data_IF_881078672492
#
_entry.id   IF_881078672492
#
_cell.length_a   1.000
_cell.length_b   1.000
_cell.length_c   1.000
_cell.angle_alpha   90.00
_cell.angle_beta   90.00
_cell.angle_gamma   90.00
#
_symmetry.space_group_name_H-M   'P 1'
#
loop_
_entity.id
_entity.type
_entity.pdbx_description
1 polymer ?
#
# COMPACT_ATOMS: atom_id res chain seq x y z
N UNK A 1 12.14 -1.95 27.56
CA UNK A 1 10.94 -1.89 27.18
C UNK A 1 10.93 -3.08 26.31
N UNK A 2 9.49 -4.19 26.36
CA UNK A 2 9.51 -4.89 25.78
C UNK A 2 9.82 -4.56 24.23
N UNK A 3 10.73 -5.55 23.80
CA UNK A 3 11.11 -5.58 22.45
C UNK A 3 9.89 -6.21 21.05
N UNK A 4 9.18 -5.26 20.95
CA UNK A 4 8.03 -5.89 20.35
C UNK A 4 8.18 -6.07 18.71
N UNK A 5 7.38 -7.24 18.07
CA UNK A 5 8.35 -7.15 16.89
C UNK A 5 8.05 -6.09 15.80
N UNK A 6 8.52 -6.21 14.86
CA UNK A 6 8.73 -4.60 13.98
C UNK A 6 7.06 -5.03 12.56
N UNK A 7 6.67 -4.35 12.71
CA UNK A 7 5.36 -4.71 11.87
C UNK A 7 5.01 -2.95 11.31
N UNK A 8 4.57 -3.46 9.93
CA UNK A 8 4.38 -2.04 9.17
C UNK A 8 2.57 -1.85 9.38
N UNK A 9 2.22 -3.16 9.62
CA UNK A 9 0.83 -3.39 9.48
C UNK A 9 -0.05 -2.72 11.04
N UNK A 10 -0.95 -1.88 10.69
CA UNK A 10 -1.75 -1.39 11.76
C UNK A 10 -2.69 -2.55 12.89
N UNK A 11 -3.02 -3.48 11.96
CA UNK A 11 -3.96 -4.74 12.47
C UNK A 11 -3.13 -5.29 13.53
N UNK A 12 -1.71 -5.56 13.09
CA UNK A 12 -0.42 -6.45 13.73
C UNK A 12 -0.22 -5.33 15.26
N UNK A 13 -0.14 -4.31 15.18
CA UNK A 13 -0.09 -3.47 16.00
C UNK A 13 -1.35 -3.16 16.58
N UNK A 14 -2.06 -3.18 16.69
CA UNK A 14 -3.35 -3.40 17.41
C UNK A 14 -2.94 -4.37 18.53
N UNK A 15 -3.23 -6.06 17.81
CA UNK A 15 -3.01 -7.07 18.14
C UNK A 15 -1.90 -7.48 19.36
N UNK A 16 -0.70 -7.02 18.99
CA UNK A 16 0.24 -7.12 19.90
C UNK A 16 0.27 -6.25 20.58
N UNK A 17 0.17 -4.54 21.07
CA UNK A 17 -0.10 -4.11 22.23
C UNK A 17 -1.53 -4.25 23.03
N UNK A 18 -2.82 -4.53 22.23
CA UNK A 18 -3.83 -5.18 23.14
C UNK A 18 -3.40 -6.68 23.71
N UNK A 19 -2.44 -7.32 23.63
CA UNK A 19 -2.34 -8.48 24.22
C UNK A 19 -1.55 -8.08 25.02
N UNK A 20 -0.32 -7.20 24.92
CA UNK A 20 0.84 -7.04 25.96
C UNK A 20 0.22 -5.82 26.64
N UNK A 21 -0.95 -5.14 26.76
CA UNK A 21 -1.80 -4.38 27.84
C UNK A 21 -2.49 -5.15 29.01
N UNK A 22 -3.16 -6.48 28.06
CA UNK A 22 -3.73 -7.82 28.12
C UNK A 22 -5.19 -6.71 28.77
N UNK A 23 -6.09 -6.01 27.80
CA UNK A 23 -6.83 -5.31 27.65
C UNK A 23 -7.70 -5.62 26.59
N UNK A 24 -9.32 -5.83 26.51
CA UNK A 24 -10.31 -5.92 25.58
C UNK A 24 -9.93 -4.70 24.37
N UNK A 25 -9.50 -3.55 24.66
CA UNK A 25 -9.73 -2.35 23.98
C UNK A 25 -8.50 -1.32 24.17
N UNK A 26 -7.86 -0.88 23.11
CA UNK A 26 -6.62 0.38 23.46
C UNK A 26 -7.11 1.28 23.39
N UNK A 27 -7.15 2.70 24.23
CA UNK A 27 -7.52 4.00 24.25
C UNK A 27 -7.11 4.38 23.39
N UNK A 28 -8.22 5.08 22.14
CA UNK A 28 -8.39 5.73 21.28
C UNK A 28 -8.11 4.96 19.62
N UNK A 29 -8.50 3.78 19.72
CA UNK A 29 -8.33 2.87 18.86
C UNK A 29 -9.53 1.90 19.11
N UNK A 30 -9.64 1.74 17.65
CA UNK A 30 -11.38 1.05 17.28
C UNK A 30 -10.97 0.14 16.18
N UNK A 31 -10.89 -1.25 16.66
CA UNK A 31 -10.64 -1.92 15.26
C UNK A 31 -11.73 -3.25 15.24
N UNK A 32 -12.32 -2.72 13.51
CA UNK A 32 -13.55 -3.79 13.40
C UNK A 32 -13.50 -4.84 12.33
N UNK A 33 -13.97 -5.69 11.92
CA UNK A 33 -13.80 -6.69 10.93
C UNK A 33 -14.93 -6.72 10.26
N UNK A 34 -14.85 -6.62 8.53
CA UNK A 34 -16.17 -6.57 7.47
C UNK A 34 -16.15 -7.42 6.63
N UNK A 35 -17.13 -7.57 5.98
CA UNK A 35 -16.70 -8.72 4.42
C UNK A 35 -17.44 -7.80 3.56
N UNK A 36 -16.57 -8.15 3.04
CA UNK A 36 -16.71 -7.21 1.51
C UNK A 36 -16.98 -7.69 -0.02
N UNK A 37 -17.58 -8.33 -0.64
CA UNK A 37 -17.15 -9.28 -2.05
C UNK A 37 -16.71 -10.85 -1.39
N UNK A 38 -17.21 -10.94 -0.49
CA UNK A 38 -16.04 -12.43 0.32
C UNK A 38 -14.78 -12.51 0.79
N UNK A 39 -14.29 -10.98 0.96
CA UNK A 39 -13.36 -10.59 1.42
C UNK A 39 -13.16 -10.08 3.09
N UNK A 40 -12.58 -10.49 3.80
CA UNK A 40 -12.23 -9.91 5.22
C UNK A 40 -11.33 -9.07 5.14
N UNK A 41 -12.24 -7.33 5.44
CA UNK A 41 -11.27 -6.30 5.67
C UNK A 41 -11.27 -6.02 7.32
N UNK A 42 -10.17 -5.86 7.72
CA UNK A 42 -10.12 -4.97 9.13
C UNK A 42 -10.15 -3.34 8.98
N UNK A 43 -11.05 -2.78 9.56
CA UNK A 43 -10.54 -1.09 9.71
C UNK A 43 -10.03 -1.11 11.40
N UNK A 44 -9.03 -0.19 11.17
CA UNK A 44 -8.33 0.39 12.11
C UNK A 44 -8.20 1.69 12.44
N UNK A 45 -9.01 2.11 13.38
CA UNK A 45 -8.99 3.93 13.40
C UNK A 45 -8.43 4.06 14.34
N UNK A 46 -7.37 4.87 14.51
CA UNK A 46 -6.26 5.36 15.29
C UNK A 46 -7.32 7.25 15.47
N UNK A 47 -7.75 7.24 16.65
CA UNK A 47 -9.18 8.54 16.73
C UNK A 47 -8.17 9.43 17.23
N UNK A 48 -6.76 9.23 17.87
CA UNK A 48 -6.51 10.55 18.93
C UNK A 48 -5.40 10.31 19.38
N UNK A 49 -4.85 11.23 19.97
CA UNK A 49 -2.96 11.06 20.40
C UNK A 49 -2.87 9.80 21.67
N UNK A 50 -4.07 9.17 22.18
CA UNK A 50 -4.18 8.29 22.78
C UNK A 50 -3.60 6.80 22.29
N UNK A 51 -4.46 6.86 21.12
CA UNK A 51 -4.40 5.68 20.12
C UNK A 51 -2.80 6.46 19.06
N UNK A 52 -2.63 7.11 18.60
CA UNK A 52 -1.13 7.42 18.57
C UNK A 52 -0.03 6.78 18.85
N UNK A 53 0.01 7.18 20.67
CA UNK A 53 1.17 6.27 21.78
C UNK A 53 0.81 5.14 21.57
N UNK A 54 -0.33 4.67 21.56
CA UNK A 54 -0.84 2.93 21.80
C UNK A 54 -0.40 2.28 20.73
N UNK A 55 -0.43 2.80 19.56
CA UNK A 55 0.36 2.14 18.16
C UNK A 55 1.32 2.75 17.52
N UNK A 56 1.96 3.36 18.12
CA UNK A 56 3.28 4.21 17.28
C UNK A 56 2.59 4.63 15.85
N UNK A 57 1.68 4.80 15.73
CA UNK A 57 0.95 5.19 14.42
C UNK A 57 -0.14 6.67 14.37
N UNK A 58 0.16 7.47 13.09
CA UNK A 58 -0.64 8.72 13.17
C UNK A 58 -2.09 8.50 13.12
N UNK A 59 -3.08 9.46 13.65
CA UNK A 59 -4.52 9.39 13.86
C UNK A 59 -4.79 9.76 12.01
N UNK A 60 -5.29 8.40 12.27
CA UNK A 60 -6.29 7.78 10.53
C UNK A 60 -6.86 6.33 10.85
N UNK A 61 -7.34 6.26 9.64
CA UNK A 61 -8.38 4.80 9.14
C UNK A 61 -7.02 3.77 8.36
N UNK A 62 -7.25 2.69 8.78
CA UNK A 62 -6.21 1.63 8.25
C UNK A 62 -7.08 0.63 7.62
N UNK A 63 -7.03 0.42 6.67
CA UNK A 63 -8.02 -0.82 6.17
C UNK A 63 -6.61 -1.60 5.61
N UNK A 64 -7.37 -3.20 6.46
CA UNK A 64 -6.45 -4.18 5.16
C UNK A 64 -7.41 -5.13 4.86
N UNK A 65 -6.91 -5.44 3.61
CA UNK A 65 -7.97 -6.40 3.24
C UNK A 65 -7.07 -7.96 2.84
N UNK A 66 -7.77 -9.22 3.06
CA UNK A 66 -7.32 -10.24 3.32
C UNK A 66 -7.44 -10.90 2.00
N UNK A 67 -6.11 -11.63 1.69
CA UNK A 67 -6.69 -12.14 -0.04
C UNK A 67 -6.63 -13.47 0.11
N UNK A 68 -7.48 -14.17 1.18
CA UNK A 68 -7.48 -15.64 1.39
C UNK A 68 -8.40 -16.25 -0.22
N UNK A 69 -9.56 -15.53 -0.39
CA UNK A 69 -9.95 -16.11 -1.26
C UNK A 69 -9.38 -16.42 -2.61
N UNK A 70 -8.35 -14.80 -3.16
CA UNK A 70 -8.02 -14.92 -4.55
C UNK A 70 -6.31 -16.27 -4.13
N UNK A 71 -6.02 -16.13 -2.80
CA UNK A 71 -4.92 -17.54 -3.15
C UNK A 71 -6.11 -18.97 -2.82
N UNK A 72 -7.22 -18.60 -2.60
CA UNK A 72 -7.82 -20.47 -2.61
C UNK A 72 -8.35 -20.10 -4.59
N UNK A 73 -8.10 -19.46 -5.17
CA UNK A 73 -8.63 -19.32 -6.26
C UNK A 73 -9.82 -19.48 -6.68
N UNK A 74 -10.42 -18.59 -5.45
CA UNK A 74 -12.32 -18.63 -5.50
C UNK A 74 -12.45 -18.12 -7.06
N UNK A 75 -13.58 -18.50 -7.40
CA UNK A 75 -14.24 -17.94 -8.62
C UNK A 75 -14.40 -16.23 -8.78
N UNK A 76 -14.27 -15.50 -9.67
CA UNK A 76 -14.35 -14.34 -9.38
C UNK A 76 -13.09 -13.67 -8.47
N UNK A 77 -12.72 -14.23 -7.82
CA UNK A 77 -11.91 -13.66 -6.71
C UNK A 77 -10.97 -12.41 -6.94
N UNK A 78 -10.29 -12.27 -8.29
CA UNK A 78 -9.58 -10.88 -8.44
C UNK A 78 -10.31 -10.11 -8.75
N UNK A 79 -11.35 -10.11 -9.69
CA UNK A 79 -12.02 -9.14 -10.06
C UNK A 79 -12.89 -8.63 -8.84
N UNK A 80 -13.32 -9.37 -7.68
CA UNK A 80 -13.82 -9.25 -5.99
C UNK A 80 -13.19 -8.46 -5.45
N UNK A 81 -11.75 -8.97 -5.50
CA UNK A 81 -10.62 -8.19 -4.80
C UNK A 81 -9.98 -6.47 -5.50
N UNK A 82 -10.02 -6.54 -6.70
CA UNK A 82 -10.00 -5.30 -7.74
C UNK A 82 -10.98 -4.37 -7.23
N UNK A 83 -12.12 -4.62 -7.39
CA UNK A 83 -13.54 -3.72 -6.73
C UNK A 83 -13.69 -3.54 -5.20
N UNK A 84 -13.05 -4.25 -4.33
CA UNK A 84 -12.89 -4.13 -3.12
C UNK A 84 -11.76 -3.19 -2.53
N UNK A 85 -10.72 -3.15 -3.39
CA UNK A 85 -9.17 -2.69 -3.18
C UNK A 85 -9.58 -0.93 -3.98
N UNK A 86 -10.37 -1.07 -4.87
CA UNK A 86 -11.11 0.64 -5.05
C UNK A 86 -11.78 1.01 -4.16
N UNK A 87 -13.18 0.23 -3.60
CA UNK A 87 -13.56 1.08 -3.11
C UNK A 87 -13.20 1.80 -1.63
N UNK A 88 -12.27 0.96 -1.08
CA UNK A 88 -11.41 1.23 0.15
C UNK A 88 -10.37 2.19 -0.45
N UNK A 89 -9.87 2.60 -1.83
CA UNK A 89 -9.11 3.59 -1.87
C UNK A 89 -9.79 4.81 -2.25
N UNK A 90 -11.13 4.37 -2.78
CA UNK A 90 -11.81 5.60 -2.56
C UNK A 90 -12.28 6.53 -1.49
N UNK A 91 -12.48 5.57 -0.51
CA UNK A 91 -12.53 6.18 0.86
C UNK A 91 -11.46 6.28 2.03
N UNK A 92 -10.32 6.00 1.75
CA UNK A 92 -8.80 6.84 2.07
C UNK A 92 -8.56 7.60 0.98
N UNK A 93 -8.60 7.78 -0.46
CA UNK A 93 -8.28 9.55 -0.85
C UNK A 93 -10.26 9.58 -2.12
N UNK A 94 -10.29 10.42 -1.03
CA UNK A 94 -11.68 10.39 -1.21
C UNK A 94 -11.34 12.47 -2.61
N UNK A 95 -11.43 11.90 -4.00
CA UNK A 95 -11.11 13.05 -4.85
C UNK A 95 -12.17 13.17 -5.66
N UNK A 96 -12.22 14.77 -6.30
CA UNK A 96 -13.48 15.22 -7.06
C UNK A 96 -12.56 14.62 -8.56
N UNK A 97 -14.06 14.61 -9.30
CA UNK A 97 -13.86 14.08 -10.43
C UNK A 97 -12.80 14.17 -11.46
N UNK A 98 -12.01 15.44 -11.76
CA UNK A 98 -11.29 15.65 -12.47
C UNK A 98 -10.24 15.99 -11.76
N UNK A 99 -9.80 15.67 -10.62
CA UNK A 99 -8.72 15.37 -9.85
C UNK A 99 -7.31 15.00 -10.71
N UNK A 100 -6.12 15.16 -10.53
CA UNK A 100 -5.18 14.62 -11.30
C UNK A 100 -4.14 14.11 -10.51
N UNK A 101 -3.62 12.59 -10.50
CA UNK A 101 -3.39 11.75 -9.52
C UNK A 101 -1.72 11.49 -10.23
N UNK A 102 -0.59 11.57 -9.13
CA UNK A 102 0.53 10.78 -9.54
C UNK A 102 0.91 9.28 -8.53
N UNK A 103 0.80 8.20 -9.36
CA UNK A 103 1.07 6.98 -8.55
C UNK A 103 2.40 6.76 -8.65
N UNK A 104 2.89 6.58 -7.63
CA UNK A 104 4.44 5.85 -7.47
C UNK A 104 4.85 4.62 -6.71
N UNK A 105 5.34 4.17 -7.42
CA UNK A 105 5.90 2.60 -6.90
C UNK A 105 7.30 2.72 -6.22
N UNK A 106 7.40 2.30 -4.94
CA UNK A 106 8.62 2.72 -4.17
C UNK A 106 9.25 1.21 -3.91
N UNK A 107 10.67 1.09 -4.01
CA UNK A 107 11.40 -0.01 -3.82
C UNK A 107 12.10 -0.69 -5.01
N UNK A 108 13.12 -1.32 -5.17
CA UNK A 108 14.01 -1.97 -5.61
C UNK A 108 13.31 -2.96 -6.53
N UNK A 109 13.34 -2.53 -7.75
CA UNK A 109 12.91 -4.21 -8.97
C UNK A 109 13.80 -4.96 -9.08
N UNK A 110 14.67 -5.01 -8.63
CA UNK A 110 16.35 -5.57 -8.86
C UNK A 110 16.22 -6.96 -7.22
N UNK A 111 15.29 -6.73 -6.32
CA UNK A 111 14.94 -7.21 -5.11
C UNK A 111 13.64 -7.66 -4.72
N UNK A 112 13.33 -8.79 -5.35
CA UNK A 112 11.77 -9.44 -5.52
C UNK A 112 11.07 -8.70 -4.35
N UNK A 113 11.21 -9.19 -2.92
CA UNK A 113 10.44 -9.07 -1.50
C UNK A 113 10.32 -7.38 -1.70
N UNK A 114 11.03 -6.85 -2.27
CA UNK A 114 11.11 -5.05 -2.47
C UNK A 114 10.30 -4.11 -4.41
N UNK A 115 10.32 -5.49 -5.14
CA UNK A 115 9.76 -5.01 -6.01
C UNK A 115 8.05 -4.94 -6.08
N UNK A 116 7.17 -5.39 -5.18
CA UNK A 116 5.71 -4.42 -5.25
C UNK A 116 5.05 -3.52 -5.72
N UNK A 117 5.90 -1.77 -5.56
CA UNK A 117 5.46 -0.70 -6.41
C UNK A 117 5.79 -0.87 -7.37
N UNK A 118 7.50 -1.22 -7.99
CA UNK A 118 7.48 -0.62 -9.00
C UNK A 118 6.84 -2.06 -10.15
N UNK A 119 6.14 -3.01 -9.50
CA UNK A 119 6.11 -3.79 -10.46
C UNK A 119 4.45 -3.37 -10.85
N UNK A 120 3.52 -2.90 -9.42
CA UNK A 120 2.10 -2.48 -9.78
C UNK A 120 1.97 -1.01 -10.65
N UNK A 121 3.42 -0.59 -10.73
CA UNK A 121 3.11 0.92 -11.81
C UNK A 121 3.00 0.15 -13.62
N UNK A 122 3.24 -1.02 -13.71
CA UNK A 122 3.27 -1.54 -14.66
C UNK A 122 1.91 -2.22 -15.58
N UNK A 123 0.78 -1.94 -14.25
CA UNK A 123 -0.04 -2.18 -14.03
C UNK A 123 -1.04 -1.14 -14.06
N UNK A 124 -0.80 0.26 -14.03
CA UNK A 124 -1.42 1.21 -13.78
C UNK A 124 -1.65 2.06 -15.26
N UNK A 125 -3.07 2.17 -15.35
CA UNK A 125 -3.22 2.83 -16.62
C UNK A 125 -3.19 4.58 -16.58
N UNK A 126 -1.93 4.69 -17.22
CA UNK A 126 -1.45 6.34 -17.70
C UNK A 126 -1.73 7.00 -18.77
N UNK A 127 -2.66 8.13 -17.89
CA UNK A 127 -3.84 8.25 -19.60
C UNK A 127 -3.73 10.30 -19.00
N UNK A 128 -2.82 10.40 -18.13
CA UNK A 128 -2.30 12.13 -18.47
C UNK A 128 -2.14 12.44 -19.83
N UNK A 129 -1.32 11.94 -20.39
CA UNK A 129 -0.64 12.70 -21.48
C UNK A 129 -1.96 12.38 -22.89
N UNK A 130 -2.35 11.09 -22.43
CA UNK A 130 -3.54 10.90 -23.54
C UNK A 130 -4.64 11.84 -23.21
N UNK A 131 -5.13 12.40 -22.17
CA UNK A 131 -6.21 13.43 -22.15
C UNK A 131 -5.87 14.56 -23.15
N UNK A 132 -4.03 14.84 -23.06
CA UNK A 132 -3.51 16.15 -23.34
C UNK A 132 -3.95 16.09 -24.76
N UNK A 133 -3.41 14.58 -25.71
CA UNK A 133 -3.20 14.93 -27.03
C UNK A 133 -4.56 14.17 -27.65
N UNK A 134 -5.18 13.62 -26.86
CA UNK A 134 -6.70 13.18 -27.59
C UNK A 134 -7.98 13.08 -26.72
N UNK A 135 -8.02 14.51 -26.43
CA UNK A 135 -9.27 14.99 -25.42
C UNK A 135 -10.85 14.16 -25.90
N UNK A 136 -10.95 14.04 -27.35
CA UNK A 136 -11.98 13.39 -27.43
C UNK A 136 -12.51 12.26 -27.35
N UNK A 137 -11.51 11.56 -27.25
CA UNK A 137 -11.48 9.66 -26.50
C UNK A 137 -10.87 9.68 -25.67
N UNK A 138 -9.89 10.45 -24.92
CA UNK A 138 -9.66 9.94 -23.14
C UNK A 138 -10.03 11.48 -22.51
N UNK A 139 -11.04 12.45 -22.68
CA UNK A 139 -11.32 13.18 -22.16
C UNK A 139 -12.12 12.85 -20.58
N UNK A 140 -12.64 11.80 -20.47
CA UNK A 140 -13.38 11.33 -19.75
C UNK A 140 -12.38 10.34 -18.81
N UNK A 141 -11.43 10.24 -18.70
CA UNK A 141 -10.91 9.85 -17.91
C UNK A 141 -9.85 10.58 -16.78
N UNK A 142 -9.87 10.25 -15.62
CA UNK A 142 -8.70 11.28 -14.86
C UNK A 142 -7.63 11.18 -15.39
N UNK A 143 -6.96 11.94 -14.94
CA UNK A 143 -5.49 12.45 -15.36
C UNK A 143 -4.40 12.03 -14.38
N UNK A 144 -3.78 10.75 -14.57
CA UNK A 144 -2.58 9.78 -14.31
C UNK A 144 -1.52 10.11 -14.82
N UNK A 145 -0.74 10.33 -13.72
CA UNK A 145 0.76 9.97 -14.33
C UNK A 145 1.29 8.53 -13.22
N UNK A 146 2.35 7.96 -13.68
CA UNK A 146 2.80 7.11 -12.97
C UNK A 146 4.64 6.94 -13.09
N UNK A 147 4.83 6.83 -11.76
CA UNK A 147 6.77 6.59 -11.78
C UNK A 147 7.25 5.26 -10.65
N UNK A 148 7.61 4.74 -11.47
CA UNK A 148 8.59 3.74 -10.41
C UNK A 148 10.31 4.54 -10.07
N UNK A 149 10.24 5.05 -8.73
CA UNK A 149 10.96 5.90 -8.75
C UNK A 149 12.28 5.30 -8.13
N UNK A 150 12.36 4.20 -8.45
CA UNK A 150 13.48 3.21 -7.50
C UNK A 150 13.74 3.64 -5.96
N UNK A 151 15.39 3.03 -6.10
CA UNK A 151 16.18 3.50 -5.12
C UNK A 151 17.50 4.05 -4.41
N UNK A 152 17.71 5.16 -3.86
CA UNK A 152 18.84 5.91 -3.61
C UNK A 152 20.19 4.75 -4.11
N UNK A 153 20.31 3.73 -3.84
CA UNK A 153 21.37 2.87 -3.99
C UNK A 153 21.44 2.29 -5.80
N UNK A 154 20.40 2.89 -6.30
CA UNK A 154 20.50 2.71 -7.83
C UNK A 154 20.53 4.14 -8.61
N UNK A 155 19.58 4.77 -8.45
CA UNK A 155 19.28 6.25 -8.86
C UNK A 155 20.75 7.39 -8.19
N UNK A 156 21.00 7.39 -7.04
CA UNK A 156 21.81 8.28 -6.33
C UNK A 156 20.99 9.39 -6.16
N UNK A 157 19.54 9.74 -5.84
CA UNK A 157 19.03 10.55 -5.57
C UNK A 157 17.82 9.80 -4.59
N UNK A 158 17.27 10.30 -3.58
CA UNK A 158 16.04 10.02 -2.44
C UNK A 158 14.97 9.74 -3.48
N UNK A 159 13.99 8.56 -3.16
CA UNK A 159 13.03 8.34 -3.89
C UNK A 159 11.82 9.72 -3.03
N UNK A 160 12.01 10.16 -2.16
CA UNK A 160 11.01 11.11 -1.49
C UNK A 160 11.45 12.79 -2.67
N UNK A 161 12.95 12.84 -2.58
CA UNK A 161 13.18 13.93 -3.73
C UNK A 161 12.72 13.80 -4.99
N UNK A 162 12.97 13.24 -5.21
CA UNK A 162 12.27 12.89 -7.70
C UNK A 162 10.92 12.95 -7.35
N UNK A 163 10.18 12.20 -6.24
CA UNK A 163 9.01 12.76 -5.95
C UNK A 163 8.07 13.76 -5.89
N UNK A 164 8.75 14.31 -5.01
CA UNK A 164 8.97 16.27 -4.75
C UNK A 164 9.08 16.96 -6.13
N UNK A 165 10.31 16.50 -6.62
CA UNK A 165 10.60 17.39 -7.82
C UNK A 165 9.51 17.21 -8.93
N UNK A 166 8.99 15.98 -9.25
CA UNK A 166 7.79 15.64 -10.08
C UNK A 166 6.20 16.02 -9.56
N UNK A 167 6.20 16.47 -8.55
CA UNK A 167 4.59 16.74 -8.10
C UNK A 167 4.80 18.27 -8.02
N UNK A 168 5.77 19.24 -7.95
CA UNK A 168 6.35 20.36 -8.51
C UNK A 168 6.03 20.49 -9.96
N UNK A 169 6.81 19.57 -10.54
CA UNK A 169 6.71 19.86 -12.10
C UNK A 169 4.84 19.72 -12.39
N UNK A 170 4.45 18.79 -11.62
CA UNK A 170 3.25 18.05 -12.63
C UNK A 170 1.76 18.32 -11.23
N UNK A 171 2.07 19.15 -10.74
CA UNK A 171 0.88 19.95 -9.58
C UNK A 171 -0.17 18.98 -9.49
N UNK A 172 0.26 17.08 -8.98
CA UNK A 172 -0.98 16.36 -8.74
C UNK A 172 -2.11 16.91 -7.86
N UNK A 173 -3.57 16.86 -7.60
CA UNK A 173 -3.90 17.02 -6.45
C UNK A 173 -4.04 15.76 -5.54
N UNK A 174 -3.22 14.72 -5.92
CA UNK A 174 -3.39 13.71 -4.91
C UNK A 174 -1.80 12.47 -5.30
N UNK A 175 -1.51 12.18 -4.40
CA UNK A 175 -0.79 11.29 -4.57
C UNK A 175 -0.62 9.74 -4.38
N UNK A 176 -0.88 8.48 -4.72
CA UNK A 176 -0.88 7.22 -4.49
C UNK A 176 0.51 6.41 -4.20
N UNK A 177 1.27 6.15 -3.17
CA UNK A 177 2.47 5.58 -3.16
C UNK A 177 2.37 4.10 -2.58
N UNK A 178 2.82 2.84 -3.80
CA UNK A 178 2.58 1.54 -3.69
C UNK A 178 4.25 1.12 -2.90
N UNK A 179 4.22 0.47 -1.99
CA UNK A 179 5.36 0.09 -1.44
C UNK A 179 5.26 -1.59 -0.52
N UNK A 180 6.50 -2.33 -0.90
CA UNK A 180 6.57 -3.49 0.10
C UNK A 180 6.32 -3.23 1.76
N UNK A 181 5.76 -4.09 2.22
CA UNK A 181 5.78 -3.88 3.82
C UNK A 181 6.37 -4.62 4.58
N UNK A 182 7.05 -4.73 6.10
CA UNK A 182 7.70 -5.84 6.77
C UNK A 182 6.01 -5.95 7.40
N UNK A 183 5.78 -7.24 7.94
CA UNK A 183 4.93 -7.65 8.62
C UNK A 183 5.54 -8.96 10.22
N UNK A 184 4.77 -8.92 11.04
CA UNK A 184 5.48 -9.25 12.45
C UNK A 184 4.36 -11.11 12.63
N UNK A 185 3.41 -11.09 12.01
CA UNK A 185 2.66 -12.74 12.05
C UNK A 185 3.01 -13.45 10.16
N UNK A 186 3.13 -14.64 10.38
CA UNK A 186 3.35 -15.48 9.41
C UNK A 186 1.83 -15.55 8.18
N UNK A 187 0.84 -15.21 8.63
CA UNK A 187 -0.25 -15.00 8.16
C UNK A 187 -0.57 -14.34 7.53
N UNK A 188 -0.22 -13.02 7.57
CA UNK A 188 -0.02 -11.43 7.22
C UNK A 188 0.98 -11.59 5.94
N UNK A 189 1.83 -12.49 5.96
CA UNK A 189 2.96 -12.82 4.76
C UNK A 189 2.42 -13.09 3.29
N UNK A 190 2.78 -12.00 2.49
CA UNK A 190 2.06 -12.36 1.31
C UNK A 190 0.53 -12.52 1.05
N UNK A 191 -0.49 -12.08 2.25
CA UNK A 191 -1.60 -12.33 1.82
C UNK A 191 -2.60 -11.12 2.63
N UNK A 192 -2.15 -10.12 2.81
CA UNK A 192 -2.52 -8.87 2.66
C UNK A 192 -2.54 -7.74 2.12
N UNK A 193 -3.70 -6.63 1.99
CA UNK A 193 -3.11 -5.49 2.01
C UNK A 193 -3.27 -4.38 2.35
N UNK A 194 -2.46 -3.55 2.69
CA UNK A 194 -2.50 -2.43 3.97
C UNK A 194 -2.98 -1.34 2.58
N UNK A 195 -4.30 -0.28 3.20
CA UNK A 195 -4.67 0.98 2.96
C UNK A 195 -4.67 2.17 3.84
N UNK A 196 -3.69 3.55 3.85
CA UNK A 196 -3.81 4.30 4.56
C UNK A 196 -3.96 5.73 3.91
N UNK A 197 -4.26 6.81 4.54
CA UNK A 197 -4.10 7.94 4.25
C UNK A 197 -3.15 8.99 4.89
N UNK A 198 -2.19 8.01 5.70
CA UNK A 198 -1.06 8.91 6.72
C UNK A 198 0.55 9.05 5.54
N UNK A 199 0.69 8.58 4.40
CA UNK A 199 1.33 8.14 3.45
C UNK A 199 2.13 7.17 3.99
N UNK A 200 3.41 6.92 3.78
CA UNK A 200 4.41 5.82 4.13
C UNK A 200 6.03 6.71 4.40
N UNK A 201 6.37 5.62 4.84
CA UNK A 201 8.11 5.79 5.47
C UNK A 201 8.75 4.76 4.30
N UNK A 202 9.25 4.96 3.43
CA UNK A 202 9.55 3.59 2.92
C UNK A 202 11.31 3.22 3.93
N UNK A 203 10.72 2.06 3.84
CA UNK A 203 12.15 1.17 4.80
C UNK A 203 11.41 1.35 6.24
N UNK A 204 10.77 1.83 6.65
CA UNK A 204 10.52 1.77 8.47
C UNK A 204 10.35 0.64 8.65
N UNK A 205 9.70 -0.79 8.39
CA UNK A 205 9.74 -2.00 8.37
C UNK A 205 10.78 -2.77 8.63
N UNK A 206 11.78 -2.52 7.88
CA UNK A 206 13.33 -2.86 7.74
C UNK A 206 14.37 -2.19 8.39
N UNK A 207 13.97 -1.03 9.26
CA UNK A 207 14.91 -0.39 9.96
C UNK A 207 15.58 0.78 9.55
N UNK A 208 15.39 0.84 8.07
CA UNK A 208 16.00 1.62 6.95
C UNK A 208 15.48 3.14 6.83
N UNK A 209 14.77 3.47 8.00
CA UNK A 209 13.98 5.12 8.00
C UNK A 209 14.52 6.04 7.20
N UNK A 210 13.73 6.31 5.95
CA UNK A 210 14.13 7.10 4.97
C UNK A 210 13.06 8.64 4.91
N UNK A 211 13.26 9.72 4.40
CA UNK A 211 12.20 10.80 3.89
C UNK A 211 10.35 10.14 3.90
N UNK A 212 9.76 10.20 4.58
CA UNK A 212 8.08 10.03 4.84
C UNK A 212 7.70 10.61 3.71
N UNK A 213 6.37 10.18 2.80
CA UNK A 213 6.08 10.49 1.71
C UNK A 213 4.28 10.40 2.56
N UNK A 214 4.32 11.86 3.05
CA UNK A 214 2.97 11.97 3.85
C UNK A 214 2.38 13.44 3.56
N UNK A 215 1.45 13.80 3.05
CA UNK A 215 0.46 15.39 3.28
C UNK A 215 1.62 16.19 3.69
N UNK A 216 2.29 16.38 5.09
CA UNK A 216 2.95 17.39 5.85
C UNK A 216 4.22 17.38 5.35
N UNK A 217 5.06 16.03 4.39
CA UNK A 217 5.92 16.55 3.65
C UNK A 217 6.01 17.00 2.35
N UNK A 218 4.75 16.88 1.53
CA UNK A 218 4.82 16.64 0.12
C UNK A 218 3.45 17.79 -0.14
N UNK A 219 2.86 18.28 0.91
CA UNK A 219 2.09 19.65 0.72
C UNK A 219 0.52 18.97 -0.08
N UNK A 220 0.50 17.81 -0.55
CA UNK A 220 -0.53 16.97 -1.15
C UNK A 220 -1.06 15.81 -0.29
N UNK A 221 -2.23 15.71 -0.41
CA UNK A 221 -2.70 14.14 0.07
C UNK A 221 -1.99 13.05 -0.48
N UNK A 222 -1.65 12.29 0.47
CA UNK A 222 -1.24 10.90 -0.14
C UNK A 222 -1.75 9.92 0.46
N UNK A 223 -2.28 8.69 -0.02
CA UNK A 223 -2.92 7.60 0.01
C UNK A 223 -1.28 6.14 0.12
N UNK A 224 -1.02 5.44 0.89
CA UNK A 224 -0.32 4.51 0.52
C UNK A 224 -0.74 3.45 0.62
N UNK A 225 -0.50 2.31 -0.38
CA UNK A 225 -0.88 1.13 -0.25
C UNK A 225 0.05 -0.34 -0.34
N UNK A 226 -0.11 -1.18 0.65
CA UNK A 226 1.63 -1.60 0.68
C UNK A 226 0.99 -3.10 1.24
N UNK A 227 1.73 -4.37 0.60
CA UNK A 227 1.86 -6.01 0.71
C UNK A 227 2.92 -6.10 1.73
N UNK A 228 2.71 -6.72 2.64
CA UNK A 228 4.13 -7.36 3.67
C UNK A 228 4.55 -8.48 2.57
N UNK A 229 6.12 -8.40 2.53
CA UNK A 229 6.55 -8.86 1.59
C UNK A 229 7.87 -9.94 2.83
N UNK A 230 8.16 -9.34 4.08
CA UNK A 230 9.17 -9.81 4.89
C UNK A 230 8.54 -10.02 5.87
N UNK A 231 9.11 -10.62 6.98
CA UNK A 231 8.75 -10.92 8.07
C UNK A 231 10.60 -11.02 8.99
N UNK A 232 10.54 -10.35 9.69
CA UNK A 232 11.55 -10.11 10.69
C UNK A 232 12.58 -11.85 11.39
N UNK A 233 13.40 -12.22 11.05
CA UNK A 233 13.64 -13.56 11.51
C UNK A 233 14.03 -13.52 12.54
N UNK A 234 14.59 -12.95 13.95
CA UNK A 234 14.49 -12.12 14.63
C UNK A 234 13.34 -12.90 15.75
N UNK A 235 12.52 -12.47 15.57
CA UNK A 235 11.10 -13.44 15.84
C UNK A 235 11.00 -15.27 16.08
N UNK A 236 12.19 -15.62 14.85
CA UNK A 236 12.08 -17.17 14.96
C UNK A 236 12.94 -17.55 15.42
N UNK A 237 14.15 -16.99 15.74
CA UNK A 237 15.37 -17.61 16.36
C UNK A 237 16.19 -16.77 17.25
N UNK A 238 16.79 -17.54 18.85
CA UNK A 238 17.34 -17.01 19.66
C UNK A 238 18.73 -16.98 18.67
N UNK A 239 19.51 -16.44 17.54
CA UNK A 239 20.68 -16.68 16.73
C UNK A 239 20.81 -14.83 16.96
N UNK A 240 21.30 -14.06 17.48
CA UNK A 240 21.67 -12.90 17.62
C UNK A 240 21.69 -12.02 15.92
N UNK A 241 22.31 -13.15 15.05
CA UNK A 241 22.64 -12.75 13.68
C UNK A 241 20.94 -12.77 12.91
N UNK A 242 19.96 -13.62 13.04
CA UNK A 242 18.56 -13.56 12.73
C UNK A 242 17.71 -12.11 12.81
N UNK A 243 18.60 -11.25 13.75
CA UNK A 243 17.65 -9.57 14.01
C UNK A 243 17.95 -9.00 13.05
N UNK A 244 19.58 -9.56 12.14
CA UNK A 244 19.59 -8.52 11.29
C UNK A 244 19.16 -9.12 9.76
N UNK A 245 18.16 -10.54 9.84
CA UNK A 245 17.82 -11.63 8.26
C UNK A 245 16.50 -10.98 8.32
N UNK A 246 15.61 -10.67 6.83
CA UNK A 246 14.10 -11.16 7.02
C UNK A 246 14.27 -12.38 5.86
N UNK A 247 13.20 -13.32 6.39
CA UNK A 247 12.37 -13.96 5.87
C UNK A 247 11.38 -12.98 4.63
N UNK A 248 11.20 -14.52 3.50
CA UNK A 248 10.31 -14.27 2.16
C UNK A 248 9.89 -15.65 1.87
N UNK A 249 8.30 -15.43 1.72
CA UNK A 249 7.79 -16.63 0.97
C UNK A 249 8.78 -17.30 -0.03
N UNK A 250 8.78 -18.57 -0.28
CA UNK A 250 9.66 -19.44 -1.29
C UNK A 250 8.49 -19.14 -2.54
N UNK A 251 7.40 -18.63 -2.34
CA UNK A 251 7.01 -17.86 -4.18
C UNK A 251 6.84 -17.09 -4.47
N UNK A 252 7.85 -16.04 -3.59
CA UNK A 252 7.60 -14.44 -3.40
C UNK A 252 7.48 -13.72 -4.91
N UNK A 253 7.89 -14.82 -5.94
CA UNK A 253 8.14 -14.00 -7.46
C UNK A 253 6.82 -13.72 -7.81
N UNK A 254 5.84 -15.01 -7.77
CA UNK A 254 4.52 -14.63 -8.01
C UNK A 254 3.72 -14.44 -6.97
N UNK A 255 3.89 -14.26 -5.45
CA UNK A 255 3.25 -13.26 -4.66
C UNK A 255 3.16 -12.04 -5.22
N UNK A 256 4.63 -11.24 -5.40
CA UNK A 256 4.56 -9.98 -5.72
C UNK A 256 3.77 -9.33 -7.30
N UNK A 257 3.81 -10.40 -8.23
CA UNK A 257 3.54 -10.17 -9.37
C UNK A 257 2.07 -10.15 -9.28
N UNK A 258 1.50 -11.29 -8.72
CA UNK A 258 0.16 -11.20 -8.47
C UNK A 258 -0.68 -10.09 -8.01
N UNK A 259 -0.15 -9.80 -6.67
CA UNK A 259 -0.38 -8.78 -5.78
C UNK A 259 -0.10 -7.17 -5.92
N UNK A 260 0.82 -7.39 -7.16
CA UNK A 260 1.20 -5.70 -7.75
C UNK A 260 0.26 -5.88 -8.80
N UNK A 261 -0.22 -6.94 -9.55
CA UNK A 261 -1.35 -6.83 -11.00
C UNK A 261 -2.31 -6.36 -9.79
N UNK A 262 -2.80 -6.88 -8.95
CA UNK A 262 -4.20 -6.75 -8.37
C UNK A 262 -3.78 -5.32 -7.90
N UNK A 263 -2.79 -4.76 -7.15
CA UNK A 263 -2.80 -3.12 -6.87
C UNK A 263 -3.04 -2.49 -7.91
N UNK A 264 -2.58 -2.80 -9.20
CA UNK A 264 -2.76 -1.75 -10.49
C UNK A 264 -3.83 -1.47 -10.48
N UNK A 265 -4.53 -2.73 -10.70
CA UNK A 265 -6.21 -3.17 -11.07
C UNK A 265 -7.15 -2.64 -9.91
N UNK A 266 -6.69 -2.57 -9.14
CA UNK A 266 -7.64 -1.76 -7.84
C UNK A 266 -7.46 -0.23 -8.03
N UNK A 267 -5.99 0.39 -7.98
CA UNK A 267 -6.23 1.57 -8.54
C UNK A 267 -6.70 1.95 -9.68
N UNK A 268 -6.88 1.58 -10.80
CA UNK A 268 -7.20 2.14 -12.11
C UNK A 268 -9.00 1.66 -11.69
N UNK A 269 -9.22 1.10 -10.96
CA UNK A 269 -10.99 0.84 -11.13
C UNK A 269 -10.96 2.07 -10.02
N UNK A 270 -10.50 2.44 -9.19
CA UNK A 270 -10.16 3.39 -7.81
C UNK A 270 -10.95 4.51 -9.09
N UNK A 271 -9.58 4.84 -9.69
CA UNK A 271 -9.76 6.66 -10.26
C UNK A 271 -10.28 6.39 -11.91
N UNK A 272 -10.79 5.92 -12.10
CA UNK A 272 -11.69 5.48 -13.46
C UNK A 272 -13.11 4.97 -13.64
N UNK A 273 -14.19 5.98 -12.67
CA UNK A 273 -15.21 5.21 -12.79
C UNK A 273 -15.86 4.39 -13.98
N UNK A 274 -16.60 3.75 -13.96
CA UNK A 274 -17.60 2.61 -15.48
C UNK A 274 -16.85 1.26 -15.13
N UNK A 275 -15.53 1.75 -15.32
CA UNK A 275 -14.03 0.52 -15.98
C UNK A 275 -14.51 -0.74 -15.58
N UNK A 276 -14.38 -1.50 -15.97
CA UNK A 276 -14.55 -3.16 -15.71
C UNK A 276 -13.19 -3.71 -15.72
N UNK A 277 -12.63 -5.04 -15.19
CA UNK A 277 -11.19 -5.66 -15.24
C UNK A 277 -11.13 -5.99 -16.80
N UNK A 278 -11.73 -5.88 -18.04
CA UNK A 278 -11.79 -6.29 -19.30
C UNK A 278 -11.46 -5.20 -20.13
N UNK A 279 -12.06 -3.65 -19.57
CA UNK A 279 -11.57 -2.50 -19.91
C UNK A 279 -10.03 -2.20 -19.45
N UNK A 280 -9.78 -2.77 -18.21
CA UNK A 280 -8.50 -2.29 -18.10
C UNK A 280 -7.30 -3.58 -18.54
N UNK A 281 -8.02 -4.70 -18.99
CA UNK A 281 -6.88 -5.47 -19.42
C UNK A 281 -6.75 -5.01 -21.22
N UNK A 282 -7.70 -4.67 -21.84
CA UNK A 282 -7.72 -4.10 -23.25
C UNK A 282 -6.93 -2.36 -23.20
N UNK A 283 -6.88 -1.55 -22.22
CA UNK A 283 -6.03 -0.63 -22.48
C UNK A 283 -4.32 -0.92 -21.89
N UNK A 284 -4.11 -1.96 -21.43
CA UNK A 284 -2.56 -2.85 -20.91
C UNK A 284 -2.12 -3.40 -21.89
N UNK A 285 -2.70 -4.03 -22.93
CA UNK A 285 -2.40 -5.10 -23.65
C UNK A 285 -1.89 -4.49 -25.22
#
# INVERSE_FOLDING_TARGET
>A
MPNFPRTDLAVEAEAIHRSAAAVTELPGVRAEETNRRGFSVTEVHVLDAAGENALCKPTSDYYTLALDPLLRREDDAFENAAQTLAELLRRVLPLMPDASVLVVGLGNRAITPDAVGPDAIDSVMVTRHLREQLPEHFGQFRPVAALAAGVLGTTGVESADMIRALAVHLHPDAIIAVDALACAELDRLGRTVQLTDTGITPGSGVGNDRAGLSRDTLGIPVAAIGLPTVIDAGGFSDDPRAEQMFVTPRDIDTVVRDAAKLIGYGINLALHDGLTIGDVDMFLS
#
